data_IF_200100429979
#
_entry.id   IF_200100429979
#
_cell.length_a   1.000
_cell.length_b   1.000
_cell.length_c   1.000
_cell.angle_alpha   90.00
_cell.angle_beta   90.00
_cell.angle_gamma   90.00
#
_symmetry.space_group_name_H-M   'P 1'
#
loop_
_entity.id
_entity.type
_entity.pdbx_description
1 polymer ?
#
# COMPACT_ATOMS: atom_id res chain seq x y z
N UNK A 1 28.91 -18.91 3.12
CA UNK A 1 29.70 -19.87 2.25
C UNK A 1 29.26 -21.48 1.57
N UNK A 2 28.42 -21.77 0.66
CA UNK A 2 28.15 -22.73 0.27
C UNK A 2 28.69 -22.98 -1.04
N UNK A 3 28.96 -23.94 -1.41
CA UNK A 3 30.29 -24.01 -2.73
C UNK A 3 29.01 -24.91 -3.76
N UNK A 4 29.16 -24.21 -4.93
CA UNK A 4 28.55 -24.46 -6.42
C UNK A 4 29.72 -25.75 -6.85
N UNK A 5 28.72 -26.66 -6.79
CA UNK A 5 29.36 -28.02 -7.17
C UNK A 5 28.75 -28.24 -9.19
N UNK A 6 30.32 -28.18 -9.82
CA UNK A 6 29.70 -27.71 -11.12
C UNK A 6 30.17 -29.35 -11.11
N UNK A 7 29.25 -29.82 -12.18
CA UNK A 7 28.96 -31.26 -12.80
C UNK A 7 29.48 -31.28 -14.24
N UNK A 8 30.54 -31.53 -14.56
CA UNK A 8 31.51 -31.66 -15.78
C UNK A 8 30.58 -33.02 -16.74
N UNK A 9 30.36 -32.69 -17.63
CA UNK A 9 29.99 -34.41 -18.33
C UNK A 9 30.93 -34.24 -19.23
N UNK A 10 31.97 -34.65 -19.30
CA UNK A 10 32.79 -35.57 -20.47
C UNK A 10 32.42 -35.78 -21.68
N UNK A 11 32.26 -36.11 -22.84
CA UNK A 11 31.86 -36.67 -23.92
C UNK A 11 33.41 -37.18 -24.89
N UNK A 12 33.70 -38.22 -24.59
CA UNK A 12 34.78 -38.81 -25.56
C UNK A 12 34.06 -39.69 -26.34
N UNK A 13 34.67 -40.03 -28.08
CA UNK A 13 33.76 -40.83 -28.73
C UNK A 13 35.12 -41.63 -29.28
N UNK A 14 35.35 -43.17 -28.55
CA UNK A 14 35.76 -44.03 -29.53
C UNK A 14 35.15 -44.73 -30.77
N UNK A 15 36.42 -44.31 -31.43
CA UNK A 15 35.94 -45.22 -33.12
C UNK A 15 36.99 -46.11 -32.63
N UNK A 16 36.67 -47.53 -33.44
CA UNK A 16 37.23 -48.56 -33.82
C UNK A 16 36.41 -49.23 -34.98
N UNK A 17 37.17 -49.41 -35.61
CA UNK A 17 37.23 -49.96 -37.41
C UNK A 17 37.17 -51.43 -36.59
N UNK A 18 35.97 -51.85 -37.90
CA UNK A 18 36.68 -53.82 -38.22
C UNK A 18 36.08 -53.93 -39.07
N UNK A 19 36.39 -54.27 -40.38
CA UNK A 19 36.41 -54.57 -41.74
C UNK A 19 35.88 -56.25 -41.71
N UNK A 20 34.96 -56.67 -42.72
CA UNK A 20 34.19 -57.97 -43.31
C UNK A 20 33.68 -58.99 -42.35
N UNK A 21 32.91 -59.27 -43.16
CA UNK A 21 32.47 -60.72 -43.63
C UNK A 21 30.80 -60.52 -44.45
N UNK A 22 30.97 -60.60 -46.05
CA UNK A 22 30.00 -60.83 -46.94
C UNK A 22 29.60 -62.21 -46.43
N UNK A 23 27.83 -62.07 -46.67
CA UNK A 23 27.16 -63.02 -47.29
C UNK A 23 25.86 -63.74 -46.33
N UNK A 24 24.85 -63.82 -47.16
CA UNK A 24 23.51 -64.05 -47.35
C UNK A 24 22.37 -64.54 -46.05
N UNK A 25 21.79 -63.94 -46.22
CA UNK A 25 20.55 -63.94 -46.40
C UNK A 25 19.09 -63.24 -46.08
N UNK A 26 18.78 -62.47 -47.46
CA UNK A 26 17.21 -61.94 -48.00
C UNK A 26 16.42 -62.99 -47.06
N UNK A 27 15.44 -62.47 -46.33
CA UNK A 27 13.88 -62.57 -46.07
C UNK A 27 13.67 -62.36 -44.94
N UNK A 28 14.01 -61.44 -44.04
CA UNK A 28 13.48 -60.88 -43.04
C UNK A 28 13.11 -59.61 -42.48
N UNK A 29 13.99 -58.77 -43.78
CA UNK A 29 14.16 -57.50 -43.39
C UNK A 29 13.30 -56.77 -43.40
N UNK A 30 11.86 -57.13 -43.86
CA UNK A 30 10.76 -56.05 -43.95
C UNK A 30 9.62 -56.26 -42.56
N UNK A 31 9.25 -57.06 -42.13
CA UNK A 31 9.21 -57.17 -41.07
C UNK A 31 9.61 -56.58 -39.84
N UNK A 32 10.94 -56.51 -39.98
CA UNK A 32 11.71 -55.83 -38.67
C UNK A 32 11.79 -53.94 -39.08
N UNK A 33 11.80 -53.97 -40.55
CA UNK A 33 11.70 -52.32 -40.35
C UNK A 33 10.33 -51.94 -40.51
N UNK A 34 9.35 -52.40 -40.20
CA UNK A 34 7.64 -52.12 -40.18
C UNK A 34 7.48 -52.01 -38.94
N UNK A 35 8.00 -52.67 -37.78
CA UNK A 35 7.97 -53.17 -36.57
C UNK A 35 8.62 -52.04 -35.83
N UNK A 36 9.88 -51.75 -36.07
CA UNK A 36 10.82 -50.47 -36.01
C UNK A 36 10.62 -49.26 -36.31
N UNK A 37 9.57 -48.61 -37.77
CA UNK A 37 8.85 -47.39 -38.40
C UNK A 37 8.00 -47.57 -37.09
N UNK A 38 6.58 -48.29 -36.40
CA UNK A 38 6.08 -47.93 -35.55
C UNK A 38 6.45 -47.68 -34.08
N UNK A 39 7.01 -48.59 -33.49
CA UNK A 39 7.92 -48.40 -32.61
C UNK A 39 8.75 -46.45 -32.78
N UNK A 40 9.34 -46.38 -33.26
CA UNK A 40 9.69 -44.77 -33.60
C UNK A 40 8.67 -43.78 -33.60
N UNK A 41 7.49 -43.91 -34.25
CA UNK A 41 6.07 -43.05 -34.32
C UNK A 41 5.99 -43.05 -32.87
N UNK A 42 5.27 -44.24 -31.88
CA UNK A 42 5.09 -44.42 -30.49
C UNK A 42 6.29 -43.18 -29.93
N UNK A 43 7.65 -43.33 -29.79
CA UNK A 43 8.25 -42.80 -28.86
C UNK A 43 8.34 -40.97 -29.39
N UNK A 44 7.90 -41.29 -30.83
CA UNK A 44 7.82 -39.13 -31.27
C UNK A 44 6.58 -39.06 -30.48
N UNK A 45 5.25 -39.91 -30.79
CA UNK A 45 3.91 -39.17 -30.10
C UNK A 45 3.81 -38.87 -28.34
N UNK A 46 4.99 -39.94 -28.04
CA UNK A 46 5.15 -39.54 -26.29
C UNK A 46 6.31 -38.43 -25.75
N UNK A 47 7.05 -37.88 -26.66
CA UNK A 47 7.71 -37.32 -26.59
C UNK A 47 7.36 -35.86 -26.94
N UNK A 48 6.58 -35.76 -27.84
CA UNK A 48 5.45 -34.84 -28.43
C UNK A 48 4.69 -34.24 -26.95
N UNK A 49 4.33 -35.00 -26.35
CA UNK A 49 2.88 -35.18 -25.13
C UNK A 49 3.79 -34.76 -23.97
N UNK A 50 4.71 -35.39 -23.49
CA UNK A 50 6.08 -35.19 -22.69
C UNK A 50 6.29 -33.58 -22.60
N UNK A 51 6.65 -33.30 -24.21
CA UNK A 51 7.19 -31.60 -24.24
C UNK A 51 5.68 -30.56 -24.10
N UNK A 52 4.67 -31.15 -24.02
CA UNK A 52 3.50 -30.14 -24.15
C UNK A 52 3.34 -30.37 -22.97
N UNK A 53 3.12 -30.88 -22.02
CA UNK A 53 2.88 -30.98 -20.58
C UNK A 53 4.24 -30.62 -20.18
N UNK A 54 5.00 -30.88 -20.14
CA UNK A 54 6.52 -29.78 -19.73
C UNK A 54 6.00 -28.70 -20.07
N UNK A 55 6.01 -28.34 -21.13
CA UNK A 55 5.73 -26.57 -21.66
C UNK A 55 4.48 -25.83 -20.46
N UNK A 56 3.24 -26.76 -20.63
CA UNK A 56 1.97 -26.28 -20.39
C UNK A 56 2.58 -25.83 -18.50
N UNK A 57 3.25 -27.11 -17.93
CA UNK A 57 3.93 -26.73 -16.28
C UNK A 57 4.66 -25.71 -16.40
N UNK A 58 5.48 -25.38 -16.98
CA UNK A 58 6.22 -24.66 -17.53
C UNK A 58 5.54 -23.11 -17.58
N UNK A 59 5.05 -22.83 -18.13
CA UNK A 59 3.50 -21.92 -18.51
C UNK A 59 2.65 -21.58 -17.41
N UNK A 60 2.11 -22.31 -16.40
CA UNK A 60 1.70 -22.59 -15.30
C UNK A 60 2.65 -22.04 -13.66
N UNK A 61 3.99 -22.61 -14.35
CA UNK A 61 4.83 -22.08 -13.07
C UNK A 61 5.76 -20.30 -12.95
N UNK A 62 5.14 -20.00 -14.28
CA UNK A 62 5.57 -18.68 -14.84
C UNK A 62 4.73 -17.61 -14.00
N UNK A 63 3.03 -18.32 -14.13
CA UNK A 63 2.13 -17.70 -14.28
C UNK A 63 1.80 -17.48 -12.74
N UNK A 64 2.17 -18.54 -11.85
CA UNK A 64 2.09 -18.29 -10.42
C UNK A 64 3.00 -18.34 -9.76
N UNK A 65 4.68 -18.03 -10.13
CA UNK A 65 5.49 -16.92 -10.01
C UNK A 65 5.84 -15.66 -9.96
N UNK A 66 5.01 -14.97 -11.45
CA UNK A 66 4.34 -13.88 -11.32
C UNK A 66 3.19 -13.35 -10.16
N UNK A 67 2.49 -13.57 -10.37
CA UNK A 67 1.13 -14.22 -9.16
C UNK A 67 1.78 -13.65 -7.39
N UNK A 68 2.93 -14.75 -7.55
CA UNK A 68 2.92 -14.80 -5.69
C UNK A 68 4.02 -13.34 -5.57
N UNK A 69 4.79 -12.81 -6.81
CA UNK A 69 5.43 -11.86 -6.80
C UNK A 69 4.63 -10.44 -6.45
N UNK A 70 3.83 -10.03 -7.07
CA UNK A 70 2.24 -9.42 -7.22
C UNK A 70 1.82 -9.68 -5.81
N UNK A 71 1.69 -10.49 -5.17
CA UNK A 71 1.17 -10.72 -3.55
C UNK A 71 2.05 -10.37 -3.00
N UNK A 72 3.52 -10.94 -3.15
CA UNK A 72 4.36 -10.45 -1.94
C UNK A 72 4.59 -9.03 -1.81
N UNK A 73 4.70 -8.02 -2.76
CA UNK A 73 4.34 -6.34 -3.50
C UNK A 73 3.54 -6.14 -2.82
N UNK A 74 2.04 -6.26 -2.55
CA UNK A 74 0.47 -6.25 -2.21
C UNK A 74 0.84 -6.42 -0.84
N UNK A 75 1.64 -7.64 -0.25
CA UNK A 75 0.98 -7.53 1.18
C UNK A 75 2.47 -6.90 1.86
N UNK A 76 3.53 -6.48 1.50
CA UNK A 76 4.17 -5.88 1.93
C UNK A 76 3.97 -4.20 2.05
N UNK A 77 2.93 -3.77 1.19
CA UNK A 77 2.44 -2.47 0.89
C UNK A 77 1.13 -2.78 2.49
N UNK A 78 0.36 -2.98 1.94
CA UNK A 78 -0.77 -3.88 3.12
C UNK A 78 -0.08 -3.63 4.53
N UNK A 79 0.75 -4.25 5.29
CA UNK A 79 1.38 -3.91 6.09
C UNK A 79 2.30 -2.67 6.40
N UNK A 80 2.98 -2.49 5.32
CA UNK A 80 3.24 -0.66 5.66
C UNK A 80 2.14 -0.15 6.25
N UNK A 81 1.24 -0.36 5.46
CA UNK A 81 -0.44 1.15 5.83
C UNK A 81 -0.97 0.39 7.06
N UNK A 82 -0.78 -0.46 7.65
CA UNK A 82 -1.20 -0.87 8.51
C UNK A 82 -0.34 -0.92 9.75
N UNK A 83 0.81 -0.77 9.76
CA UNK A 83 1.68 -0.10 10.41
C UNK A 83 1.94 1.25 10.72
N UNK A 84 1.73 2.58 9.64
CA UNK A 84 1.50 3.83 9.59
C UNK A 84 -0.31 4.27 10.45
N UNK A 85 -1.25 2.92 10.02
CA UNK A 85 -2.56 3.61 10.61
C UNK A 85 -2.87 2.94 11.65
N UNK A 86 -1.89 1.69 12.28
CA UNK A 86 -2.62 0.93 13.57
C UNK A 86 -3.56 1.86 14.78
N UNK A 87 -3.37 2.95 14.88
CA UNK A 87 -3.56 3.68 15.98
C UNK A 87 -4.52 4.65 15.54
N UNK A 88 -4.69 4.74 14.27
CA UNK A 88 -5.80 5.88 14.11
C UNK A 88 -7.20 5.76 14.24
N UNK A 89 -7.62 4.72 14.94
CA UNK A 89 -9.18 4.78 15.84
C UNK A 89 -8.91 4.80 17.27
N UNK A 90 -7.62 4.82 17.54
CA UNK A 90 -6.90 5.11 19.02
C UNK A 90 -7.25 6.82 19.38
N UNK A 91 -6.11 7.18 18.27
CA UNK A 91 -6.15 8.68 17.80
C UNK A 91 -7.75 9.31 17.56
N UNK A 92 -8.39 8.82 16.97
CA UNK A 92 -9.84 9.88 16.98
C UNK A 92 -10.42 10.15 17.86
N UNK A 93 -10.49 8.93 19.05
CA UNK A 93 -11.00 9.06 20.28
C UNK A 93 -10.46 9.76 21.03
N UNK A 94 -9.14 9.74 20.97
CA UNK A 94 -8.12 10.22 21.91
C UNK A 94 -8.47 12.23 21.19
N UNK A 95 -8.74 12.70 20.07
CA UNK A 95 -9.65 14.01 20.20
C UNK A 95 -10.39 14.80 20.38
N UNK A 96 -11.08 13.90 21.36
CA UNK A 96 -12.33 14.37 21.83
C UNK A 96 -12.39 14.46 23.72
N UNK A 97 -11.08 14.62 23.81
CA UNK A 97 -10.23 14.41 24.87
C UNK A 97 -9.53 15.41 24.37
N UNK A 98 -8.84 16.01 23.47
CA UNK A 98 -8.24 17.42 23.15
C UNK A 98 -9.16 18.28 23.22
N UNK A 99 -10.52 17.70 22.64
CA UNK A 99 -11.45 19.04 22.44
C UNK A 99 -12.35 19.65 23.37
N UNK A 100 -11.86 18.81 24.41
CA UNK A 100 -12.41 18.65 25.82
C UNK A 100 -11.37 20.03 26.63
N UNK A 101 -10.38 19.75 26.75
CA UNK A 101 -8.65 20.25 26.96
C UNK A 101 -9.19 21.35 26.87
N UNK A 102 -9.27 21.80 25.37
CA UNK A 102 -9.40 23.13 24.49
C UNK A 102 -10.65 23.76 25.19
N UNK A 103 -11.65 23.47 25.14
CA UNK A 103 -12.62 23.96 25.73
C UNK A 103 -13.04 24.15 27.16
N UNK A 104 -11.68 23.84 27.80
CA UNK A 104 -11.90 23.97 29.43
C UNK A 104 -10.50 25.09 29.52
N UNK A 105 -9.98 25.77 28.57
CA UNK A 105 -8.82 26.41 28.72
C UNK A 105 -9.75 27.53 27.94
N UNK A 106 -10.61 27.79 27.30
CA UNK A 106 -10.78 28.60 26.30
C UNK A 106 -12.60 29.26 27.77
N UNK A 107 -12.58 28.19 28.73
CA UNK A 107 -13.63 28.62 29.40
C UNK A 107 -13.33 29.31 30.34
N UNK A 108 -12.07 28.79 30.74
CA UNK A 108 -11.22 29.40 31.92
C UNK A 108 -11.33 31.35 32.22
N UNK A 109 -11.82 32.18 32.68
CA UNK A 109 -12.19 33.74 32.35
C UNK A 109 -10.71 34.17 33.59
N UNK A 110 -9.78 33.37 33.88
CA UNK A 110 -8.79 33.73 34.68
C UNK A 110 -8.70 34.93 35.23
N UNK A 111 -9.66 35.08 36.34
CA UNK A 111 -9.97 35.87 37.19
C UNK A 111 -9.65 35.80 38.39
N UNK A 112 -9.57 34.50 38.87
CA UNK A 112 -8.52 34.09 40.44
C UNK A 112 -7.31 33.64 40.01
N UNK A 113 -5.87 33.77 40.89
CA UNK A 113 -5.10 33.55 40.97
C UNK A 113 -5.03 31.88 40.90
N UNK A 114 -5.89 31.39 41.27
CA UNK A 114 -6.22 29.49 41.01
C UNK A 114 -7.01 29.00 39.77
N UNK A 115 -7.40 29.99 39.23
CA UNK A 115 -8.06 29.43 38.16
C UNK A 115 -6.72 29.54 37.33
N UNK A 116 -5.50 30.42 36.87
CA UNK A 116 -4.92 30.22 35.98
C UNK A 116 -3.91 29.44 36.30
N UNK A 117 -3.41 29.29 37.71
CA UNK A 117 -2.71 27.72 37.92
C UNK A 117 -3.43 26.69 37.39
N UNK A 118 -4.53 26.63 37.72
CA UNK A 118 -5.06 25.53 36.95
C UNK A 118 -4.80 25.60 35.38
N UNK A 119 -5.68 26.52 34.75
CA UNK A 119 -5.29 26.65 33.08
C UNK A 119 -3.71 26.65 33.13
N UNK A 120 -3.17 27.06 33.34
CA UNK A 120 -1.52 26.26 33.66
C UNK A 120 -1.29 24.69 33.49
N UNK A 121 -1.68 23.93 34.31
CA UNK A 121 -1.69 22.34 34.60
C UNK A 121 -2.40 22.15 33.12
N UNK A 122 -3.56 22.34 32.70
CA UNK A 122 -4.04 21.99 31.66
C UNK A 122 -3.64 22.20 30.40
N UNK A 123 -2.97 23.28 30.32
CA UNK A 123 -2.58 23.70 29.24
C UNK A 123 -0.75 22.67 28.82
N UNK A 124 -0.03 22.34 29.96
CA UNK A 124 0.82 21.19 29.71
C UNK A 124 0.56 20.03 29.74
N UNK A 125 -0.80 19.45 30.23
CA UNK A 125 -0.89 18.30 29.89
C UNK A 125 -1.30 18.69 28.07
N UNK A 126 -2.30 19.55 28.05
CA UNK A 126 -2.50 19.76 25.91
C UNK A 126 -1.62 19.23 25.48
N UNK A 127 -0.20 20.34 25.44
CA UNK A 127 0.94 20.63 25.02
C UNK A 127 1.34 19.09 24.89
N UNK A 128 1.92 18.35 26.24
CA UNK A 128 2.32 16.94 26.06
C UNK A 128 1.74 15.61 25.02
N UNK A 129 0.24 16.11 25.19
CA UNK A 129 -0.24 15.16 24.03
C UNK A 129 -0.65 15.68 22.87
N UNK A 130 -0.28 16.91 22.45
CA UNK A 130 -0.03 17.09 21.30
C UNK A 130 1.28 17.00 20.96
N UNK A 131 2.52 16.84 21.64
CA UNK A 131 3.76 16.32 21.53
C UNK A 131 3.40 14.55 21.37
N UNK A 132 2.85 14.11 21.57
CA UNK A 132 2.81 12.69 21.78
C UNK A 132 2.06 12.47 20.31
N UNK A 133 1.44 13.39 19.60
CA UNK A 133 0.61 13.15 18.29
C UNK A 133 1.83 13.31 17.58
N UNK A 134 2.39 14.60 17.78
CA UNK A 134 3.57 14.77 16.56
C UNK A 134 4.79 13.52 17.00
N UNK A 135 4.65 12.73 17.04
CA UNK A 135 5.47 10.80 17.40
C UNK A 135 4.34 10.45 16.29
N UNK A 136 3.59 10.53 16.68
CA UNK A 136 2.71 9.26 15.68
C UNK A 136 2.45 10.04 14.23
N UNK A 137 2.89 11.23 13.63
CA UNK A 137 3.01 12.17 12.59
C UNK A 137 1.16 12.47 12.40
N UNK A 138 0.82 12.71 14.03
CA UNK A 138 -1.03 13.51 13.75
C UNK A 138 -0.26 14.56 13.79
N UNK A 139 -1.02 15.95 13.03
CA UNK A 139 -0.74 17.13 12.67
C UNK A 139 -2.04 17.73 12.65
N UNK A 140 -2.30 19.15 13.00
CA UNK A 140 -3.30 19.83 13.19
C UNK A 140 -3.42 20.39 11.70
N UNK A 141 -4.56 20.97 11.25
CA UNK A 141 -5.06 21.42 9.49
C UNK A 141 -4.85 22.67 10.25
N UNK A 142 -4.12 23.33 9.33
CA UNK A 142 -4.17 25.08 9.66
C UNK A 142 -5.48 26.04 8.72
N UNK A 143 -6.49 25.77 9.21
CA UNK A 143 -7.21 26.17 8.65
C UNK A 143 -8.10 27.78 8.48
N UNK A 144 -7.46 28.44 9.40
CA UNK A 144 -7.58 30.13 9.67
C UNK A 144 -7.02 30.73 8.74
N UNK A 145 -8.16 31.64 7.70
CA UNK A 145 -7.35 32.39 6.83
C UNK A 145 -6.88 31.97 5.23
N UNK A 146 -7.24 30.20 5.83
CA UNK A 146 -7.19 29.65 4.27
C UNK A 146 -8.49 29.61 3.38
N UNK A 147 -8.32 29.57 2.35
CA UNK A 147 -9.24 29.40 1.21
C UNK A 147 -10.25 27.72 1.94
N UNK A 148 -11.32 27.97 1.64
CA UNK A 148 -12.48 26.43 2.07
C UNK A 148 -11.77 25.55 0.84
N UNK A 149 -11.72 24.50 1.68
CA UNK A 149 -11.78 23.11 1.08
C UNK A 149 -12.49 21.97 1.55
N UNK A 150 -13.22 21.86 1.09
CA UNK A 150 -14.20 21.06 1.08
C UNK A 150 -13.29 19.32 1.79
N UNK A 151 -12.35 18.98 1.36
CA UNK A 151 -11.78 18.03 1.52
C UNK A 151 -11.07 17.80 3.13
N UNK A 152 -10.66 18.69 3.51
CA UNK A 152 -9.96 19.47 4.76
C UNK A 152 -11.26 20.22 5.80
N UNK A 153 -12.24 20.92 5.38
CA UNK A 153 -12.59 21.63 5.89
C UNK A 153 -14.45 21.40 5.94
N UNK A 154 -15.06 21.12 7.04
CA UNK A 154 -16.30 21.28 6.83
C UNK A 154 -17.00 22.37 7.63
N UNK A 155 -18.03 23.42 6.87
CA UNK A 155 -18.51 24.76 6.97
C UNK A 155 -19.51 24.16 7.80
N UNK A 156 -19.75 24.87 8.86
CA UNK A 156 -20.76 24.83 9.96
C UNK A 156 -21.35 26.45 9.44
N UNK A 157 -21.18 27.35 9.39
CA UNK A 157 -21.91 28.71 8.80
C UNK A 157 -21.02 29.30 8.79
N UNK A 158 -21.99 30.34 7.62
CA UNK A 158 -21.24 31.44 6.88
C UNK A 158 -21.88 32.87 8.00
N UNK A 159 -20.35 33.51 7.39
CA UNK A 159 -20.93 35.16 8.12
C UNK A 159 -20.84 35.95 7.25
N UNK A 160 -20.94 37.14 7.20
CA UNK A 160 -21.24 38.05 6.42
C UNK A 160 -19.87 39.02 6.45
N UNK A 161 -18.75 38.81 6.11
CA UNK A 161 -18.01 39.65 6.58
C UNK A 161 -17.54 40.74 5.21
N UNK A 162 -16.82 41.62 5.31
CA UNK A 162 -15.32 42.47 4.29
C UNK A 162 -14.29 42.48 4.87
N UNK A 163 -13.89 41.79 6.07
CA UNK A 163 -12.61 41.75 6.32
C UNK A 163 -11.85 40.79 5.65
N UNK A 164 -12.71 39.62 5.18
CA UNK A 164 -12.08 38.06 4.20
C UNK A 164 -12.42 38.27 3.11
N UNK A 165 -12.23 37.82 2.09
CA UNK A 165 -12.34 37.28 0.74
C UNK A 165 -13.89 36.43 1.02
N UNK A 166 -14.67 36.49 0.14
CA UNK A 166 -15.65 35.21 0.10
C UNK A 166 -14.69 33.85 0.18
N UNK A 167 -15.73 33.02 0.69
CA UNK A 167 -14.96 31.33 0.56
C UNK A 167 -14.02 31.22 1.70
N UNK A 168 -13.23 32.25 2.28
CA UNK A 168 -12.18 31.99 3.36
C UNK A 168 -12.50 31.94 4.71
N UNK A 169 -11.30 30.79 5.29
CA UNK A 169 -12.00 30.30 6.77
C UNK A 169 -11.98 31.49 7.80
N UNK A 170 -12.73 32.09 8.49
CA UNK A 170 -12.97 33.26 9.55
C UNK A 170 -12.43 32.63 10.67
N UNK A 171 -13.48 31.72 11.56
CA UNK A 171 -13.07 31.16 12.71
C UNK A 171 -13.09 29.36 12.64
N UNK A 172 -12.53 28.78 13.16
CA UNK A 172 -12.14 27.52 13.22
C UNK A 172 -12.70 27.03 15.36
N UNK A 173 -14.30 26.55 14.71
CA UNK A 173 -14.58 25.94 15.87
C UNK A 173 -14.28 24.57 16.18
N UNK A 174 -13.53 23.97 16.00
CA UNK A 174 -12.92 22.33 16.05
C UNK A 174 -11.85 22.40 15.06
N UNK A 175 -10.88 22.18 15.91
CA UNK A 175 -9.36 21.93 15.19
C UNK A 175 -10.01 20.48 14.25
N UNK A 176 -9.15 20.18 12.49
CA UNK A 176 -8.88 19.27 12.12
C UNK A 176 -7.82 18.79 12.53
N UNK A 177 -7.51 17.39 11.81
CA UNK A 177 -6.58 16.55 11.80
C UNK A 177 -5.78 15.51 11.09
N UNK A 178 -4.85 15.42 10.42
CA UNK A 178 -4.38 14.62 10.01
C UNK A 178 -3.44 14.01 10.36
N UNK A 179 -3.60 11.88 10.06
CA UNK A 179 -2.04 11.48 10.16
C UNK A 179 -1.32 10.51 8.84
N UNK A 180 -0.15 10.94 8.81
CA UNK A 180 0.33 11.19 7.69
C UNK A 180 -0.36 11.68 6.74
N UNK A 181 -0.71 10.86 5.54
CA UNK A 181 -1.30 11.83 4.63
C UNK A 181 -2.84 11.33 4.44
N UNK A 182 -3.30 10.87 5.80
CA UNK A 182 -4.71 10.61 5.92
C UNK A 182 -5.28 11.49 6.76
N UNK A 183 -6.50 11.99 6.05
CA UNK A 183 -7.65 12.56 6.64
C UNK A 183 -8.25 11.72 8.33
N UNK A 184 -7.97 11.99 9.10
CA UNK A 184 -8.86 12.06 10.59
C UNK A 184 -9.87 12.71 10.70
N UNK A 185 -10.42 13.80 10.85
CA UNK A 185 -11.31 14.54 10.91
C UNK A 185 -10.87 15.94 10.26
N UNK A 186 -11.93 16.27 9.42
CA UNK A 186 -11.95 17.77 9.04
C UNK A 186 -11.96 18.98 9.73
N UNK A 187 -11.61 20.18 10.24
CA UNK A 187 -11.60 21.49 11.05
C UNK A 187 -13.18 21.75 10.64
N UNK A 188 -14.05 22.28 11.75
CA UNK A 188 -14.76 22.68 11.57
C UNK A 188 -14.86 24.04 11.60
N UNK A 189 -15.63 24.61 10.73
CA UNK A 189 -15.29 25.99 10.14
C UNK A 189 -16.46 27.36 10.14
N UNK A 190 -16.28 28.67 10.40
CA UNK A 190 -16.82 30.05 10.01
C UNK A 190 -16.29 30.34 8.43
N UNK A 191 -17.18 30.29 7.21
CA UNK A 191 -16.67 30.19 6.21
C UNK A 191 -16.96 32.10 5.64
N UNK A 192 -16.32 32.96 5.16
CA UNK A 192 -16.68 34.58 4.92
C UNK A 192 -17.89 34.60 3.41
N UNK A 193 -18.77 34.89 4.15
CA UNK A 193 -19.93 35.24 3.11
C UNK A 193 -20.15 36.56 2.43
N UNK A 194 -19.74 36.76 0.97
CA UNK A 194 -20.16 38.28 0.61
C UNK A 194 -21.26 38.76 0.92
N UNK A 195 -21.22 40.25 2.04
CA UNK A 195 -22.29 41.03 1.98
C UNK A 195 -23.29 40.74 0.74
N UNK A 196 -24.61 40.66 0.47
CA UNK A 196 -25.17 40.67 -0.52
C UNK A 196 -25.61 42.02 -0.65
N UNK A 197 -24.83 42.85 -1.98
CA UNK A 197 -24.98 44.17 -2.28
C UNK A 197 -26.63 44.43 -2.44
N UNK A 198 -27.75 44.64 -1.44
CA UNK A 198 -28.57 45.07 -1.61
C UNK A 198 -28.84 46.07 -3.13
N UNK A 199 -28.45 46.06 -4.25
CA UNK A 199 -29.23 47.10 -5.39
C UNK A 199 -30.74 47.08 -5.00
N UNK A 200 -31.31 48.10 -4.13
CA UNK A 200 -32.38 48.28 -3.99
C UNK A 200 -32.65 49.57 -5.43
#
# INVERSE_FOLDING_TARGET
MAAKKKIKIETEPEETSDKNRVSEKNNSGEEKKEANGDQLKEIQAELETEKQEAKETYDRFLRVSAEFENYKKRSAREMDDLRKYANQALIVEMLAVVDNLERALNSSNGNSSNDKCMADGVNLTLREILKVFEKFNVKPIESIGQPFDPNFHQAMMQEETDDYPENTVITELQKGYMIHDRLLRPSMVVVAASKAKNTG
#
